data_IF_643624702577
#
_entry.id   IF_643624702577
#
_cell.length_a   1.000
_cell.length_b   1.000
_cell.length_c   1.000
_cell.angle_alpha   90.00
_cell.angle_beta   90.00
_cell.angle_gamma   90.00
#
_symmetry.space_group_name_H-M   'P 1'
#
loop_
_entity.id
_entity.type
_entity.pdbx_description
1 polymer ?
#
# COMPACT_ATOMS: atom_id res chain seq x y z
N UNK A 1 3.65 12.96 21.04
CA UNK A 1 2.45 12.19 20.56
C UNK A 1 1.78 13.45 19.28
N UNK A 2 1.23 14.38 19.93
CA UNK A 2 0.60 15.56 18.94
C UNK A 2 0.97 15.81 17.61
N UNK A 3 2.62 15.63 17.66
CA UNK A 3 3.35 16.47 16.94
C UNK A 3 2.88 15.18 15.22
N UNK A 4 3.42 13.72 16.07
CA UNK A 4 3.27 12.49 15.32
C UNK A 4 1.71 12.75 14.33
N UNK A 5 0.71 12.61 15.34
CA UNK A 5 -0.67 12.75 14.73
C UNK A 5 -0.63 13.99 13.65
N UNK A 6 0.11 14.77 13.99
CA UNK A 6 -0.27 16.15 13.05
C UNK A 6 0.26 15.69 11.95
N UNK A 7 1.45 15.20 11.96
CA UNK A 7 2.49 14.62 10.56
C UNK A 7 1.89 13.46 9.75
N UNK A 8 0.93 12.70 10.42
CA UNK A 8 0.34 11.45 10.03
C UNK A 8 -1.04 12.15 9.29
N UNK A 9 -1.20 12.80 9.44
CA UNK A 9 -2.82 13.82 8.64
C UNK A 9 -2.09 14.21 7.68
N UNK A 10 -1.08 14.95 7.85
CA UNK A 10 -0.15 15.75 6.57
C UNK A 10 0.36 14.70 5.56
N UNK A 11 0.93 13.41 5.83
CA UNK A 11 1.26 12.46 5.42
C UNK A 11 -0.06 11.60 4.55
N UNK A 12 -0.46 11.57 4.87
CA UNK A 12 -2.32 11.59 4.91
C UNK A 12 -2.70 12.13 3.35
N UNK A 13 -2.83 13.67 3.53
CA UNK A 13 -3.64 13.78 2.56
C UNK A 13 -2.29 14.47 1.45
N UNK A 14 -0.90 14.12 1.26
CA UNK A 14 -0.42 13.86 0.43
C UNK A 14 0.18 12.55 -0.34
N UNK A 15 -0.41 11.81 0.09
CA UNK A 15 -0.45 10.20 0.00
C UNK A 15 -2.10 10.43 -1.18
N UNK A 16 -2.66 11.08 -0.99
CA UNK A 16 -3.79 10.93 -1.60
C UNK A 16 -4.23 12.06 -3.15
N UNK A 17 -3.03 13.41 -2.61
CA UNK A 17 -2.92 13.93 -4.15
C UNK A 17 -2.11 13.32 -4.91
N UNK A 18 -0.74 12.38 -4.72
CA UNK A 18 0.20 11.60 -5.47
C UNK A 18 -0.86 10.14 -5.80
N UNK A 19 -1.70 9.64 -4.91
CA UNK A 19 -2.22 8.93 -5.82
C UNK A 19 -3.36 9.08 -6.52
N UNK A 20 -3.98 10.43 -6.57
CA UNK A 20 -5.00 11.10 -7.92
C UNK A 20 -3.78 11.45 -9.03
N UNK A 21 -2.59 11.67 -8.96
CA UNK A 21 -1.22 12.34 -10.17
C UNK A 21 -1.24 11.03 -10.55
N UNK A 22 -0.99 9.60 -9.77
CA UNK A 22 -0.69 8.29 -10.70
C UNK A 22 -2.23 7.83 -11.10
N UNK A 23 -3.20 8.21 -10.84
CA UNK A 23 -4.51 7.60 -11.57
C UNK A 23 -4.59 8.28 -12.55
N UNK A 24 -4.29 9.82 -12.85
CA UNK A 24 -4.19 10.56 -14.16
C UNK A 24 -3.34 10.19 -14.74
N UNK A 25 -1.76 9.41 -14.29
CA UNK A 25 -0.72 9.38 -15.58
C UNK A 25 -1.54 7.86 -16.24
N UNK A 26 -1.99 6.77 -15.35
CA UNK A 26 -2.38 5.19 -15.87
C UNK A 26 -3.50 5.63 -16.66
N UNK A 27 -4.59 6.94 -16.60
CA UNK A 27 -5.44 7.57 -17.89
C UNK A 27 -4.61 7.66 -18.97
N UNK A 28 -3.99 8.41 -18.93
CA UNK A 28 -3.08 8.78 -19.78
C UNK A 28 -2.46 7.64 -20.90
N UNK A 29 -1.91 6.48 -19.83
CA UNK A 29 -1.57 5.47 -20.15
C UNK A 29 -2.06 4.44 -21.46
N UNK A 30 -3.66 4.28 -20.77
CA UNK A 30 -4.57 3.59 -21.69
C UNK A 30 -4.96 4.23 -22.78
N UNK A 31 -4.76 5.59 -23.00
CA UNK A 31 -5.53 6.43 -23.99
C UNK A 31 -4.12 6.06 -24.70
N UNK A 32 -2.73 5.84 -24.69
CA UNK A 32 -1.66 5.70 -25.11
C UNK A 32 -1.87 4.23 -26.06
N UNK A 33 -1.91 3.41 -25.22
CA UNK A 33 -2.37 2.22 -25.50
C UNK A 33 -3.38 1.53 -26.64
N UNK A 34 -4.35 2.66 -26.12
CA UNK A 34 -5.39 2.54 -27.33
C UNK A 34 -4.94 3.11 -28.25
N UNK A 35 -4.61 4.08 -29.00
CA UNK A 35 -3.84 4.61 -29.96
C UNK A 35 -3.01 3.83 -30.24
N UNK A 36 -1.61 3.21 -30.02
CA UNK A 36 -1.45 2.20 -29.82
C UNK A 36 -1.55 1.36 -30.60
N UNK A 37 -2.83 0.48 -30.41
CA UNK A 37 -3.40 -0.49 -30.59
C UNK A 37 -3.88 -0.28 -32.20
N UNK A 38 -4.45 0.97 -32.18
CA UNK A 38 -5.03 1.48 -33.53
C UNK A 38 -3.87 1.38 -34.62
N UNK A 39 -2.60 2.20 -34.01
CA UNK A 39 -1.73 2.21 -35.02
C UNK A 39 -1.72 1.06 -35.75
N UNK A 40 -0.81 -0.29 -34.53
CA UNK A 40 -0.76 -1.75 -34.75
C UNK A 40 -1.54 -1.99 -36.10
N UNK A 41 -3.03 -2.08 -35.77
CA UNK A 41 -3.82 -2.32 -36.57
C UNK A 41 -3.72 -1.87 -38.12
N UNK A 42 -3.61 -0.51 -38.40
CA UNK A 42 -3.68 0.13 -39.75
C UNK A 42 -2.17 -0.49 -40.13
N UNK A 43 -0.90 -0.79 -39.94
CA UNK A 43 0.54 -1.15 -39.79
C UNK A 43 0.00 -2.61 -40.57
N UNK A 44 -0.75 -3.81 -39.65
CA UNK A 44 -1.11 -4.90 -40.10
C UNK A 44 -1.94 -4.87 -41.44
N UNK A 45 -2.45 -3.94 -41.51
CA UNK A 45 -3.85 -3.78 -42.47
C UNK A 45 -2.92 -3.28 -43.91
N UNK A 46 -2.08 -2.73 -43.76
CA UNK A 46 -1.22 -2.22 -44.94
C UNK A 46 -0.21 -3.50 -45.20
N UNK A 47 0.33 -4.07 -44.16
CA UNK A 47 1.28 -4.97 -44.70
C UNK A 47 0.40 -6.18 -45.66
N UNK A 48 -0.68 -6.42 -44.75
CA UNK A 48 -1.74 -7.54 -45.69
C UNK A 48 -1.94 -6.84 -47.45
N UNK A 49 -2.14 -5.93 -47.18
CA UNK A 49 -2.21 -5.12 -48.26
C UNK A 49 -1.05 -4.95 -49.56
N UNK A 50 0.21 -4.91 -48.84
CA UNK A 50 1.31 -4.97 -49.34
C UNK A 50 1.72 -6.40 -50.23
N UNK A 51 1.00 -7.67 -49.42
CA UNK A 51 1.07 -8.96 -49.67
C UNK A 51 0.07 -9.15 -50.74
N UNK A 52 -0.26 -8.92 -50.85
CA UNK A 52 -1.78 -9.03 -52.08
C UNK A 52 -0.70 -8.36 -53.53
N UNK A 53 -0.28 -7.34 -52.90
CA UNK A 53 0.66 -6.70 -54.33
C UNK A 53 1.79 -7.65 -54.79
N UNK A 54 1.96 -8.10 -53.91
CA UNK A 54 3.85 -9.04 -53.85
C UNK A 54 2.90 -10.43 -54.53
N UNK A 55 1.84 -11.07 -54.48
CA UNK A 55 0.89 -11.95 -54.66
C UNK A 55 0.90 -11.54 -56.32
N UNK A 56 0.84 -10.47 -56.55
CA UNK A 56 0.07 -10.05 -58.17
C UNK A 56 1.35 -9.84 -59.22
N UNK A 57 2.72 -9.26 -58.27
CA UNK A 57 3.93 -9.44 -58.61
C UNK A 57 4.48 -10.39 -58.96
N UNK A 58 4.51 -11.46 -58.48
CA UNK A 58 4.87 -13.08 -58.46
C UNK A 58 3.99 -13.75 -59.72
N UNK A 59 2.67 -13.58 -59.90
CA UNK A 59 1.85 -13.90 -61.05
C UNK A 59 2.22 -13.25 -61.90
N UNK A 60 2.79 -12.06 -62.32
CA UNK A 60 2.98 -11.46 -63.62
C UNK A 60 4.43 -11.99 -63.82
N UNK A 61 5.39 -12.04 -62.96
CA UNK A 61 6.90 -12.41 -63.02
C UNK A 61 6.36 -14.37 -63.75
N UNK A 62 5.68 -15.32 -63.21
CA UNK A 62 5.33 -16.29 -63.90
C UNK A 62 4.84 -16.05 -65.14
N UNK A 63 3.60 -15.45 -65.44
CA UNK A 63 3.21 -15.17 -66.81
C UNK A 63 4.62 -15.03 -67.77
N UNK A 64 5.16 -13.53 -67.46
CA UNK A 64 6.45 -13.73 -68.08
C UNK A 64 7.22 -14.75 -68.47
N UNK A 65 7.24 -15.60 -67.39
CA UNK A 65 7.95 -16.69 -67.35
C UNK A 65 7.44 -17.70 -68.67
N UNK A 66 5.75 -18.10 -68.70
CA UNK A 66 5.72 -18.54 -69.54
C UNK A 66 5.64 -17.86 -70.96
N UNK A 67 5.65 -16.43 -71.15
CA UNK A 67 5.66 -16.14 -72.17
C UNK A 67 6.94 -16.54 -73.11
N UNK A 68 7.86 -16.07 -72.13
CA UNK A 68 9.34 -16.28 -72.51
C UNK A 68 9.60 -17.49 -72.99
N UNK A 69 8.85 -18.73 -72.24
CA UNK A 69 9.39 -19.91 -72.46
C UNK A 69 8.46 -19.92 -74.26
N UNK A 70 7.48 -19.81 -74.57
CA UNK A 70 6.86 -19.64 -75.75
C UNK A 70 7.14 -18.83 -76.95
N UNK A 71 8.22 -18.46 -76.67
CA UNK A 71 9.17 -17.30 -77.22
C UNK A 71 10.36 -18.24 -77.90
N UNK A 72 10.95 -18.65 -76.66
CA UNK A 72 12.30 -19.91 -76.74
C UNK A 72 11.56 -20.93 -77.64
N UNK A 73 10.75 -21.59 -77.59
CA UNK A 73 10.03 -22.34 -78.61
C UNK A 73 9.52 -22.18 -79.87
N UNK A 74 8.95 -20.94 -80.11
CA UNK A 74 8.81 -20.34 -81.58
C UNK A 74 10.09 -19.86 -82.37
N UNK A 75 11.09 -19.30 -81.60
CA UNK A 75 12.60 -19.44 -81.73
C UNK A 75 13.22 -20.28 -82.23
N UNK A 76 12.96 -21.73 -81.77
CA UNK A 76 13.28 -22.64 -81.91
C UNK A 76 13.04 -23.43 -83.44
N UNK A 77 11.63 -23.25 -83.55
CA UNK A 77 10.78 -23.49 -84.95
C UNK A 77 11.46 -22.77 -85.97
N UNK A 78 12.04 -21.82 -85.91
CA UNK A 78 12.47 -20.45 -86.74
C UNK A 78 13.57 -21.11 -86.96
N UNK A 79 14.50 -21.63 -86.30
CA UNK A 79 15.77 -22.44 -87.06
C UNK A 79 16.64 -20.99 -86.93
N UNK A 80 17.51 -20.85 -88.27
CA UNK A 80 18.78 -20.18 -87.93
C UNK A 80 18.08 -19.07 -88.36
N UNK A 81 17.04 -18.31 -88.45
CA UNK A 81 16.57 -17.50 -88.28
C UNK A 81 15.72 -16.77 -86.88
N UNK A 82 15.92 -17.40 -86.30
CA UNK A 82 15.35 -17.63 -84.51
C UNK A 82 16.38 -17.20 -83.67
N UNK A 83 17.66 -17.29 -84.06
CA UNK A 83 18.84 -17.47 -82.92
C UNK A 83 18.59 -16.48 -81.93
N UNK A 84 18.72 -14.86 -82.85
CA UNK A 84 18.77 -13.71 -81.72
C UNK A 84 17.44 -13.65 -80.62
N UNK A 85 16.30 -14.41 -81.46
CA UNK A 85 15.09 -14.03 -80.51
C UNK A 85 15.72 -15.14 -79.41
N UNK A 86 15.75 -16.44 -79.77
CA UNK A 86 16.42 -17.19 -78.42
C UNK A 86 16.94 -16.88 -77.18
N UNK A 87 18.03 -15.67 -77.62
CA UNK A 87 18.72 -14.90 -76.66
C UNK A 87 18.15 -14.14 -75.66
N UNK A 88 16.81 -13.62 -76.41
CA UNK A 88 16.23 -12.78 -75.43
C UNK A 88 15.43 -13.25 -74.87
N UNK A 89 14.74 -14.42 -75.54
CA UNK A 89 14.02 -15.34 -75.05
C UNK A 89 14.37 -16.07 -73.15
N UNK A 90 15.97 -16.35 -73.90
CA UNK A 90 16.11 -16.62 -72.07
C UNK A 90 16.72 -15.76 -71.22
N UNK A 91 17.03 -15.04 -71.87
CA UNK A 91 17.55 -13.45 -71.13
C UNK A 91 16.11 -12.95 -70.01
N UNK A 92 15.12 -13.00 -70.87
CA UNK A 92 13.66 -12.51 -70.31
C UNK A 92 13.23 -13.51 -69.65
N UNK A 93 13.32 -14.90 -69.57
CA UNK A 93 13.12 -15.82 -68.41
C UNK A 93 13.67 -15.77 -67.45
N UNK A 94 15.19 -15.61 -67.54
CA UNK A 94 15.93 -15.48 -66.24
C UNK A 94 15.45 -14.44 -65.23
N UNK A 95 15.11 -13.49 -66.14
CA UNK A 95 14.67 -12.22 -65.14
C UNK A 95 13.34 -12.58 -64.68
N UNK A 96 12.60 -13.27 -65.29
CA UNK A 96 11.40 -13.62 -64.65
C UNK A 96 11.33 -14.77 -63.29
N UNK A 97 12.37 -15.86 -63.35
CA UNK A 97 12.66 -16.36 -62.45
C UNK A 97 13.17 -15.01 -61.49
N UNK A 98 13.79 -14.54 -61.61
CA UNK A 98 14.29 -14.06 -60.94
C UNK A 98 13.52 -12.69 -60.10
N UNK A 99 12.58 -12.38 -60.47
CA UNK A 99 11.60 -11.79 -59.81
C UNK A 99 10.73 -12.38 -59.47
N UNK A 100 10.16 -13.26 -59.54
CA UNK A 100 9.33 -14.60 -58.41
C UNK A 100 10.12 -14.74 -57.73
N UNK A 101 11.78 -15.15 -57.23
CA UNK A 101 11.88 -15.67 -56.22
C UNK A 101 12.56 -14.26 -55.11
N UNK A 102 12.59 -13.29 -55.71
CA UNK A 102 12.63 -11.83 -54.77
C UNK A 102 11.25 -11.69 -54.20
N UNK A 103 9.96 -11.79 -55.15
CA UNK A 103 8.83 -11.68 -54.61
C UNK A 103 8.53 -12.79 -53.49
N UNK A 104 8.61 -13.66 -53.15
CA UNK A 104 8.50 -14.95 -52.78
C UNK A 104 9.77 -14.35 -51.23
N UNK A 105 10.77 -14.27 -50.97
CA UNK A 105 11.43 -13.02 -50.51
C UNK A 105 10.74 -11.83 -49.53
N UNK A 106 10.23 -11.21 -50.26
CA UNK A 106 9.54 -9.99 -49.83
C UNK A 106 8.32 -10.53 -49.19
N UNK A 107 7.29 -11.55 -49.67
CA UNK A 107 6.37 -12.05 -49.28
C UNK A 107 6.70 -13.19 -47.69
N UNK A 108 8.02 -13.71 -47.68
CA UNK A 108 7.80 -14.19 -46.18
C UNK A 108 8.99 -12.70 -45.36
N UNK A 109 9.00 -11.70 -45.97
CA UNK A 109 9.17 -10.84 -44.64
C UNK A 109 7.88 -10.07 -44.12
N UNK A 110 6.78 -9.92 -45.44
CA UNK A 110 6.14 -9.28 -44.90
C UNK A 110 5.09 -10.15 -43.75
N UNK A 111 4.87 -11.61 -43.73
CA UNK A 111 4.68 -12.77 -43.02
C UNK A 111 5.02 -12.63 -41.80
N UNK A 112 6.25 -12.17 -41.41
CA UNK A 112 6.96 -12.45 -40.50
C UNK A 112 6.80 -11.05 -39.73
N UNK A 113 6.33 -9.72 -40.64
CA UNK A 113 6.08 -8.99 -39.91
C UNK A 113 5.02 -8.65 -38.87
N UNK A 114 3.51 -9.43 -39.86
CA UNK A 114 2.63 -9.51 -39.18
C UNK A 114 2.76 -10.43 -37.79
N UNK A 115 3.28 -11.38 -37.98
CA UNK A 115 3.33 -12.03 -36.97
C UNK A 115 3.99 -11.16 -35.83
N UNK A 116 4.70 -10.01 -35.56
CA UNK A 116 5.97 -9.67 -35.05
C UNK A 116 4.46 -8.65 -34.50
N UNK A 117 3.72 -8.00 -35.15
CA UNK A 117 2.28 -6.86 -35.30
C UNK A 117 1.68 -7.44 -34.23
N UNK A 118 1.27 -8.66 -34.29
CA UNK A 118 0.35 -9.63 -33.71
C UNK A 118 0.97 -10.18 -32.30
N UNK A 119 1.77 -10.34 -32.08
CA UNK A 119 2.80 -10.23 -30.93
C UNK A 119 3.13 -9.32 -29.91
N UNK A 120 3.26 -8.04 -30.41
CA UNK A 120 3.44 -6.76 -30.40
C UNK A 120 1.77 -6.80 -29.78
N UNK A 121 0.64 -6.58 -30.76
CA UNK A 121 -0.87 -6.45 -30.11
C UNK A 121 -1.25 -6.99 -28.89
N UNK A 122 -0.71 -8.53 -28.58
CA UNK A 122 -0.51 -9.08 -27.37
C UNK A 122 0.20 -8.19 -26.45
N UNK A 123 0.95 -8.17 -26.28
CA UNK A 123 1.77 -7.45 -25.53
C UNK A 123 1.14 -6.03 -24.87
N UNK A 124 0.58 -5.08 -25.76
CA UNK A 124 0.22 -4.36 -25.33
C UNK A 124 -1.65 -4.32 -24.77
N UNK A 125 -2.29 -5.61 -25.08
CA UNK A 125 -3.24 -6.08 -24.32
C UNK A 125 -2.86 -6.03 -22.82
N UNK A 126 -1.99 -6.92 -23.20
CA UNK A 126 -2.02 -7.97 -21.56
C UNK A 126 -1.26 -5.95 -20.37
N UNK A 127 -0.48 -5.37 -21.38
CA UNK A 127 -0.29 -3.77 -20.74
C UNK A 127 -1.64 -3.08 -20.27
N UNK A 128 -2.46 -3.06 -20.93
CA UNK A 128 -3.62 -2.43 -20.46
C UNK A 128 -4.11 -2.94 -19.43
N UNK A 129 -4.55 -4.68 -19.26
CA UNK A 129 -4.96 -5.40 -18.19
C UNK A 129 -4.27 -5.10 -17.02
N UNK A 130 -2.81 -5.27 -17.24
CA UNK A 130 -1.90 -4.22 -15.63
C UNK A 130 -2.74 -2.90 -15.49
N UNK A 131 -2.84 -1.95 -16.35
CA UNK A 131 -3.19 -0.54 -16.26
C UNK A 131 -4.50 -0.56 -15.42
N UNK A 132 -5.47 -1.72 -15.59
CA UNK A 132 -6.49 -1.65 -14.71
C UNK A 132 -6.32 -2.19 -13.19
N UNK A 133 -5.56 -3.31 -12.94
CA UNK A 133 -5.21 -3.83 -12.00
C UNK A 133 -3.94 -2.87 -11.21
N UNK A 134 -3.83 -1.56 -11.56
CA UNK A 134 -2.99 -0.94 -11.16
C UNK A 134 -3.81 -0.07 -10.66
N UNK A 135 -5.07 0.39 -11.53
CA UNK A 135 -5.86 1.52 -11.18
C UNK A 135 -7.01 1.25 -10.03
N UNK A 136 -7.55 -0.27 -9.89
CA UNK A 136 -8.14 -0.81 -8.69
C UNK A 136 -7.11 -0.60 -7.13
N UNK A 137 -6.05 -1.22 -7.39
CA UNK A 137 -5.14 -1.07 -6.31
C UNK A 137 -4.87 0.23 -5.87
N UNK A 138 -4.58 1.28 -6.80
CA UNK A 138 -4.67 3.05 -6.03
C UNK A 138 -6.13 3.58 -5.43
N UNK A 139 -7.07 2.95 -5.85
CA UNK A 139 -8.50 2.86 -5.37
C UNK A 139 -8.75 2.55 -4.13
N UNK A 140 -8.26 1.08 -3.73
CA UNK A 140 -8.03 0.73 -2.41
C UNK A 140 -6.91 1.00 -1.52
N UNK A 141 -5.89 2.12 -2.20
CA UNK A 141 -4.82 2.51 -1.42
C UNK A 141 -5.64 3.91 -1.02
N UNK A 142 -6.19 4.43 -2.21
CA UNK A 142 -6.78 6.22 -1.80
C UNK A 142 -7.95 5.52 -0.15
N UNK A 143 -9.06 4.59 -0.48
CA UNK A 143 -9.85 3.87 0.50
C UNK A 143 -9.37 4.14 1.85
N UNK A 144 -7.89 3.37 1.93
CA UNK A 144 -7.28 2.96 3.43
C UNK A 144 -6.53 4.66 3.66
N UNK A 145 -6.08 5.34 2.67
CA UNK A 145 -5.64 7.05 3.10
C UNK A 145 -6.39 7.52 4.05
N UNK A 146 -7.85 7.77 3.50
CA UNK A 146 -9.03 8.39 3.59
C UNK A 146 -9.62 7.37 5.46
N UNK A 147 -9.32 6.36 5.23
CA UNK A 147 -9.57 5.62 6.91
C UNK A 147 -8.05 6.31 7.53
N UNK A 148 -7.50 5.78 7.35
CA UNK A 148 -5.85 6.63 7.96
C UNK A 148 -6.54 8.27 8.29
N UNK A 149 -6.75 8.94 7.26
CA UNK A 149 -7.28 10.56 7.45
C UNK A 149 -8.23 10.52 8.82
N UNK A 150 -9.19 9.72 8.73
CA UNK A 150 -10.28 10.07 9.76
C UNK A 150 -10.21 9.26 10.96
N UNK A 151 -9.01 8.10 11.23
CA UNK A 151 -8.29 7.33 12.65
C UNK A 151 -7.34 9.10 12.99
N UNK A 152 -6.83 9.46 12.53
CA UNK A 152 -5.79 10.51 12.90
C UNK A 152 -6.62 11.26 13.26
N UNK A 153 -7.67 12.26 12.91
CA UNK A 153 -8.38 12.86 13.18
C UNK A 153 -9.51 12.61 14.71
N UNK A 154 -9.87 11.43 14.15
CA UNK A 154 -10.19 11.03 16.08
C UNK A 154 -9.17 11.17 16.90
N UNK A 155 -7.78 10.47 16.62
CA UNK A 155 -7.18 10.22 17.78
C UNK A 155 -6.34 11.78 17.88
N UNK A 156 -6.60 12.78 17.11
CA UNK A 156 -6.44 13.98 17.52
C UNK A 156 -7.04 14.87 18.04
N UNK A 157 -8.62 14.80 18.51
CA UNK A 157 -9.43 14.78 19.05
C UNK A 157 -9.39 14.25 20.62
N UNK A 158 -8.76 12.85 20.83
CA UNK A 158 -8.80 12.13 21.80
C UNK A 158 -7.67 12.75 22.61
N UNK A 159 -6.43 13.28 21.35
CA UNK A 159 -5.20 13.79 22.66
C UNK A 159 -6.00 15.17 23.46
N UNK A 160 -6.86 15.91 22.44
CA UNK A 160 -6.88 16.61 22.93
C UNK A 160 -7.61 17.15 24.83
N UNK A 161 -8.59 15.68 24.42
CA UNK A 161 -9.42 15.53 26.00
C UNK A 161 -7.99 15.14 27.17
N UNK A 162 -7.57 14.27 26.41
CA UNK A 162 -6.29 13.85 27.39
C UNK A 162 -6.03 15.06 27.86
N UNK A 163 -5.05 15.78 27.02
CA UNK A 163 -4.69 16.90 27.41
C UNK A 163 -5.68 17.89 28.69
N UNK A 164 -6.52 18.06 28.70
CA UNK A 164 -7.81 18.83 29.10
C UNK A 164 -7.58 17.81 30.40
N UNK A 165 -7.64 16.53 30.55
CA UNK A 165 -7.79 15.80 31.70
C UNK A 165 -6.87 15.93 32.61
N UNK A 166 -5.60 15.66 32.17
CA UNK A 166 -4.20 16.15 32.56
C UNK A 166 -4.03 17.29 33.18
N UNK A 167 -4.48 18.75 32.52
CA UNK A 167 -4.75 19.84 33.17
C UNK A 167 -5.31 20.43 34.40
N UNK A 168 -6.35 19.79 34.11
CA UNK A 168 -7.79 19.13 35.72
C UNK A 168 -6.87 17.91 36.81
N UNK A 169 -5.82 17.60 36.29
CA UNK A 169 -5.41 16.90 37.59
C UNK A 169 -3.76 17.25 37.94
N UNK A 170 -3.58 18.28 37.25
CA UNK A 170 -2.42 19.02 37.57
C UNK A 170 -2.61 20.01 38.55
N UNK A 171 -4.26 20.86 38.56
CA UNK A 171 -4.77 21.68 39.37
C UNK A 171 -5.05 20.89 40.29
N UNK A 172 -5.83 19.92 40.59
CA UNK A 172 -6.46 19.48 41.82
C UNK A 172 -4.90 18.74 42.51
N UNK A 173 -3.97 18.54 41.76
CA UNK A 173 -3.06 17.78 42.48
C UNK A 173 -2.33 19.22 43.29
N UNK A 174 -1.96 20.26 42.50
CA UNK A 174 -1.70 21.86 43.28
C UNK A 174 -2.38 22.23 44.03
N UNK A 175 -4.21 21.82 44.34
CA UNK A 175 -4.64 22.25 45.41
C UNK A 175 -4.72 21.43 46.73
N UNK A 176 -4.36 19.76 46.01
CA UNK A 176 -4.17 18.81 47.54
C UNK A 176 -3.36 19.44 48.51
N UNK A 177 -1.83 19.80 47.21
CA UNK A 177 -0.40 20.38 48.09
C UNK A 177 -0.96 21.23 48.78
N UNK A 178 -1.71 22.49 48.11
CA UNK A 178 -1.94 23.71 48.97
C UNK A 178 -2.51 23.37 50.37
N UNK A 179 -3.33 22.62 50.12
CA UNK A 179 -4.44 21.83 51.32
C UNK A 179 -3.49 21.03 52.48
N UNK A 180 -2.63 20.52 52.06
CA UNK A 180 -1.15 19.39 52.57
C UNK A 180 -0.45 20.50 53.73
N UNK A 181 -0.32 21.84 52.63
CA UNK A 181 0.97 22.89 53.49
C UNK A 181 -0.30 23.14 54.82
N UNK A 182 -1.40 23.65 54.35
CA UNK A 182 -2.27 24.69 55.23
C UNK A 182 -2.50 23.40 56.55
N UNK A 183 -2.95 22.22 56.14
CA UNK A 183 -2.98 21.32 57.42
C UNK A 183 -1.87 20.99 58.49
N UNK A 184 -0.89 20.82 57.61
CA UNK A 184 0.24 21.48 58.38
C UNK A 184 0.48 22.42 59.21
N UNK A 185 0.35 23.76 58.93
CA UNK A 185 0.24 24.65 59.54
C UNK A 185 -0.68 25.07 60.59
N UNK A 186 -1.86 24.43 60.46
CA UNK A 186 -2.99 23.77 61.33
C UNK A 186 -2.06 23.35 62.47
N UNK A 187 -1.88 22.36 62.13
CA UNK A 187 -1.45 20.94 62.98
C UNK A 187 -0.37 21.53 63.88
N UNK A 188 0.90 22.42 63.59
CA UNK A 188 1.77 23.12 64.02
C UNK A 188 0.81 23.65 65.36
N UNK A 189 0.26 24.69 64.78
CA UNK A 189 -0.69 25.48 65.32
C UNK A 189 -1.55 25.25 66.83
N UNK A 190 -2.08 23.68 66.28
CA UNK A 190 -2.76 22.89 67.46
C UNK A 190 -1.41 22.27 68.52
N UNK A 191 -1.14 21.88 67.86
CA UNK A 191 0.43 21.50 68.92
C UNK A 191 1.33 22.59 69.71
N UNK A 192 0.68 24.26 69.15
CA UNK A 192 1.22 25.08 70.22
C UNK A 192 0.31 25.27 71.55
N UNK A 193 -0.66 25.40 70.71
CA UNK A 193 -2.17 25.46 71.52
C UNK A 193 -2.08 24.21 72.99
N UNK A 194 -1.74 22.86 72.47
CA UNK A 194 -2.05 22.09 73.54
C UNK A 194 -0.74 22.20 74.77
N UNK A 195 0.05 22.77 73.77
CA UNK A 195 1.62 22.67 74.94
C UNK A 195 0.86 23.92 75.48
N UNK A 196 0.87 25.18 75.28
CA UNK A 196 0.04 26.11 76.26
C UNK A 196 -1.12 25.65 77.37
N UNK A 197 -1.89 24.38 76.78
CA UNK A 197 -2.62 23.97 77.92
C UNK A 197 -2.06 23.47 78.76
N UNK A 198 -1.36 22.46 78.02
CA UNK A 198 -0.24 21.60 79.29
C UNK A 198 0.60 22.23 79.85
N UNK A 199 1.02 23.42 80.06
CA UNK A 199 1.76 24.50 81.07
C UNK A 199 0.75 25.21 81.83
N UNK A 200 -0.86 24.99 81.46
CA UNK A 200 -1.52 25.86 82.06
C UNK A 200 -2.26 24.59 82.99
N UNK A 201 -2.57 23.69 82.92
CA UNK A 201 -2.51 22.38 83.60
C UNK A 201 -1.58 22.19 84.97
N UNK A 202 -0.26 22.77 84.37
CA UNK A 202 0.89 21.94 85.07
C UNK A 202 0.87 23.33 86.47
N UNK A 203 0.22 24.36 86.42
CA UNK A 203 0.51 25.21 87.57
C UNK A 203 -0.48 25.22 88.46
N UNK A 204 -1.28 23.87 88.53
CA UNK A 204 -2.55 23.61 89.63
C UNK A 204 -1.47 22.56 90.39
N UNK A 205 -1.20 23.51 91.72
CA UNK A 205 -1.10 22.13 92.63
C UNK A 205 -2.11 21.63 93.15
N UNK A 206 -2.50 20.70 92.41
CA UNK A 206 -3.35 19.71 93.76
C UNK A 206 -2.42 19.34 94.54
N UNK A 207 -2.76 19.53 96.00
CA UNK A 207 -2.24 19.21 97.35
C UNK A 207 -2.44 17.21 96.99
N UNK A 208 -1.37 16.99 97.30
CA UNK A 208 -1.08 15.56 97.49
C UNK A 208 -2.09 14.67 98.42
N UNK A 209 -3.24 14.75 98.02
CA UNK A 209 -4.04 14.00 98.62
C UNK A 209 -3.54 12.56 98.79
N UNK A 210 -2.91 11.95 99.61
CA UNK A 210 -2.07 10.52 99.63
C UNK A 210 -3.82 9.74 99.55
N UNK A 211 -3.87 9.66 98.15
CA UNK A 211 -5.31 8.29 98.23
C UNK A 211 -4.25 7.93 98.13
N UNK A 212 -4.80 6.69 99.00
CA UNK A 212 -4.21 5.20 99.48
C UNK A 212 -4.36 4.56 98.17
N UNK A 213 -3.63 4.13 97.57
CA UNK A 213 -3.84 3.07 96.77
C UNK A 213 -4.86 2.81 96.35
N UNK A 214 -5.45 2.86 95.60
CA UNK A 214 -6.44 1.67 94.41
C UNK A 214 -5.95 1.98 93.07
N UNK A 215 -5.19 2.23 92.70
CA UNK A 215 -4.80 1.87 91.52
C UNK A 215 -3.93 0.86 91.00
N UNK A 216 -4.52 -0.62 90.92
CA UNK A 216 -4.03 -1.64 89.89
C UNK A 216 -2.92 -1.20 89.06
N UNK A 217 -1.48 -1.62 89.42
CA UNK A 217 -0.59 -1.49 88.51
C UNK A 217 -0.58 -2.53 87.86
N UNK A 218 -1.73 -2.32 86.44
CA UNK A 218 -1.87 -2.70 85.58
C UNK A 218 -0.77 -2.54 84.15
N UNK A 219 0.80 -3.04 84.41
CA UNK A 219 1.41 -2.58 83.73
C UNK A 219 0.69 -2.72 82.25
N UNK A 220 1.28 -1.64 81.35
CA UNK A 220 0.91 -1.65 80.58
C UNK A 220 1.66 -2.35 79.69
N UNK A 221 1.66 -3.67 79.08
CA UNK A 221 2.37 -4.91 78.28
C UNK A 221 3.07 -4.25 77.60
N UNK A 222 4.19 -4.04 77.10
CA UNK A 222 5.20 -3.73 76.03
C UNK A 222 4.13 -4.00 74.49
N UNK A 223 3.33 -3.06 74.31
CA UNK A 223 2.95 -3.18 72.56
C UNK A 223 3.89 -3.41 71.67
N UNK A 224 4.39 -4.50 71.01
CA UNK A 224 5.65 -4.98 70.34
C UNK A 224 5.07 -3.83 69.36
N UNK A 225 6.40 -3.21 68.37
CA UNK A 225 5.81 -2.30 67.36
C UNK A 225 5.02 -2.26 66.13
N UNK A 226 3.84 -1.95 66.61
CA UNK A 226 3.33 -2.36 65.08
C UNK A 226 3.55 -1.73 63.87
N UNK A 227 4.37 -2.68 63.06
CA UNK A 227 4.07 -2.48 61.72
C UNK A 227 2.96 -1.02 61.08
N UNK A 228 3.84 -0.09 60.56
CA UNK A 228 3.52 0.88 59.66
C UNK A 228 2.31 0.32 58.85
N UNK A 229 1.27 0.39 58.76
CA UNK A 229 0.15 0.73 57.94
C UNK A 229 0.46 0.60 56.31
N UNK A 230 0.79 -0.60 55.72
CA UNK A 230 1.32 -0.41 54.62
C UNK A 230 -0.32 -0.56 53.79
N UNK A 231 -0.21 0.55 53.17
CA UNK A 231 -1.37 1.28 52.34
C UNK A 231 -1.80 -0.27 51.58
N UNK A 232 -3.15 -0.21 51.66
CA UNK A 232 -3.23 -1.41 50.42
C UNK A 232 -3.66 -0.90 49.05
N UNK A 233 -2.65 -1.72 48.50
CA UNK A 233 -2.61 -1.06 46.97
C UNK A 233 -3.82 -2.12 46.67
N UNK A 234 -4.79 -0.76 45.96
CA UNK A 234 -5.99 -1.32 45.38
C UNK A 234 -5.37 -1.25 44.36
N UNK A 235 -5.87 -3.32 44.64
CA UNK A 235 -5.50 -3.95 42.90
C UNK A 235 -6.94 -3.78 42.51
N UNK A 236 -6.53 -2.77 41.48
CA UNK A 236 -7.14 -2.16 40.06
C UNK A 236 -7.54 -3.06 39.22
N UNK A 237 -7.82 -4.44 39.38
CA UNK A 237 -8.21 -5.63 38.01
C UNK A 237 -8.53 -4.70 36.68
N UNK A 238 -7.60 -4.98 36.13
CA UNK A 238 -8.37 -4.93 34.71
C UNK A 238 -9.34 -5.68 34.44
N UNK A 239 -10.36 -4.87 34.36
CA UNK A 239 -11.55 -5.19 33.84
C UNK A 239 -11.88 -5.47 32.30
N UNK A 240 -11.32 -6.80 32.11
CA UNK A 240 -10.93 -6.78 30.18
C UNK A 240 -12.13 -8.02 30.00
N UNK A 241 -13.38 -6.62 29.81
CA UNK A 241 -14.45 -7.47 29.62
C UNK A 241 -13.91 -7.68 27.85
N UNK A 242 -14.19 -9.41 28.03
CA UNK A 242 -14.16 -10.05 27.02
C UNK A 242 -15.02 -9.22 25.66
N UNK A 243 -14.17 -9.35 24.13
CA UNK A 243 -14.56 -9.03 23.23
C UNK A 243 -15.75 -10.44 22.76
N UNK A 244 -16.58 -9.74 22.44
CA UNK A 244 -18.07 -10.48 21.88
C UNK A 244 -17.36 -11.48 20.82
N UNK A 245 -17.76 -12.45 21.16
CA UNK A 245 -17.67 -14.04 19.71
C UNK A 245 -18.62 -13.47 18.31
N UNK A 246 -18.00 -12.55 17.24
CA UNK A 246 -18.44 -13.11 16.16
C UNK A 246 -17.80 -14.34 15.60
N UNK A 247 -19.02 -14.83 15.11
CA UNK A 247 -19.35 -16.16 14.28
C UNK A 247 -18.49 -15.70 12.94
N UNK A 248 -17.38 -16.42 12.79
CA UNK A 248 -16.99 -16.89 11.49
C UNK A 248 -16.99 -18.01 10.91
N UNK A 249 -18.08 -18.40 10.15
CA UNK A 249 -18.47 -19.62 9.42
C UNK A 249 -17.29 -20.29 8.54
N UNK A 250 -17.40 -21.45 8.57
CA UNK A 250 -16.48 -22.48 7.84
C UNK A 250 -15.67 -22.03 6.71
N UNK A 251 -14.44 -22.37 6.62
CA UNK A 251 -13.83 -22.57 5.67
C UNK A 251 -12.26 -23.32 5.77
N UNK A 252 -12.48 -24.87 5.87
CA UNK A 252 -11.18 -25.29 5.66
C UNK A 252 -10.38 -25.52 4.07
N UNK A 253 -9.36 -25.44 4.22
CA UNK A 253 -8.59 -26.68 3.19
C UNK A 253 -7.59 -27.14 4.10
N UNK A 254 -7.34 -28.76 4.24
CA UNK A 254 -6.24 -29.29 4.30
C UNK A 254 -5.26 -29.11 2.89
N UNK A 255 -3.99 -29.77 3.57
CA UNK A 255 -3.36 -29.71 2.28
C UNK A 255 -1.82 -28.84 3.11
N UNK A 256 -1.11 -29.76 3.53
CA UNK A 256 0.33 -30.06 3.23
C UNK A 256 0.89 -29.88 2.09
N UNK A 257 2.08 -28.79 2.37
CA UNK A 257 3.82 -29.46 1.26
C UNK A 257 4.53 -27.99 1.96
N UNK A 258 5.70 -28.79 1.68
CA UNK A 258 7.00 -28.47 2.16
C UNK A 258 7.51 -27.02 1.69
N UNK A 259 8.46 -26.62 2.36
CA UNK A 259 9.42 -25.12 1.79
C UNK A 259 10.86 -26.03 2.31
N UNK A 260 11.75 -26.45 1.55
CA UNK A 260 12.91 -26.87 1.26
C UNK A 260 13.90 -24.93 0.91
N UNK A 261 14.63 -24.85 1.91
CA UNK A 261 15.76 -24.45 1.05
C UNK A 261 15.67 -23.87 -0.49
N UNK A 262 16.37 -22.35 -0.17
CA UNK A 262 17.16 -21.77 -1.51
C UNK A 262 17.44 -20.30 -0.66
#
# INVERSE_FOLDING_TARGET
MTSSVRQNATNAGLGQRKGQETEASIMRGDEVARQLLSAMNDVSAASRKIGDIIDTVNEVAFQTNLLALNAAVEAARAGEHGKGFAVVAEEVRALAQRSANAASQVRKMIEDTVMKIQAGDSMVRKTAESFVEIRSQIETLSQTIDEISAATSEQSSGIEEVNRAIGQIDTTTQSNAGTVEELSSAADSLAVEASSLARTVERFKVSAVKIEAGFDRRQPAAKKPSERPRLKAVSVKPDVSKPASAKRDDFAPEGDDGFEEF
#
